data_IF_634237700552
#
_entry.id   IF_634237700552
#
_cell.length_a   1.000
_cell.length_b   1.000
_cell.length_c   1.000
_cell.angle_alpha   90.00
_cell.angle_beta   90.00
_cell.angle_gamma   90.00
#
_symmetry.space_group_name_H-M   'P 1'
#
loop_
_entity.id
_entity.type
_entity.pdbx_description
1 polymer ?
#
# COMPACT_ATOMS: atom_id res chain seq x y z
N UNK A 1 -13.63 9.75 12.37
CA UNK A 1 -13.65 9.23 10.95
C UNK A 1 -12.56 7.58 11.80
N UNK A 2 -12.88 6.67 11.87
CA UNK A 2 -12.08 5.23 12.22
C UNK A 2 -11.70 5.00 10.91
N UNK A 3 -10.53 5.21 10.73
CA UNK A 3 -9.63 4.05 9.42
C UNK A 3 -9.58 2.37 10.13
N UNK A 4 -10.13 1.82 9.12
CA UNK A 4 -9.60 0.32 9.23
C UNK A 4 -8.07 -0.02 9.89
N UNK A 5 -8.10 -0.22 10.83
CA UNK A 5 -6.57 -0.40 11.42
C UNK A 5 -5.49 -1.32 10.23
N UNK A 6 -5.93 -1.86 9.75
CA UNK A 6 -5.40 -3.26 8.77
C UNK A 6 -4.66 -2.27 7.36
N UNK A 7 -6.10 -1.59 7.02
CA UNK A 7 -5.59 -0.83 5.79
C UNK A 7 -4.61 0.20 6.20
N UNK A 8 -4.62 1.21 6.91
CA UNK A 8 -3.87 1.89 7.96
C UNK A 8 -2.69 1.57 8.09
N UNK A 9 -2.51 0.50 8.29
CA UNK A 9 -1.07 -0.05 8.75
C UNK A 9 -0.12 -0.84 7.19
N UNK A 10 -1.60 -1.29 6.44
CA UNK A 10 -0.54 -1.77 5.37
C UNK A 10 0.04 -0.55 4.36
N UNK A 11 -1.11 0.22 4.00
CA UNK A 11 -0.41 1.85 2.84
C UNK A 11 0.77 2.23 3.95
N UNK A 12 0.66 2.17 5.14
CA UNK A 12 1.99 2.82 5.78
C UNK A 12 3.16 1.50 5.74
N UNK A 13 3.08 0.50 5.64
CA UNK A 13 4.11 -0.52 5.67
C UNK A 13 4.68 -0.26 3.84
N UNK A 14 3.49 0.15 2.91
CA UNK A 14 3.65 -0.04 1.68
C UNK A 14 4.83 1.39 0.74
N UNK A 15 4.33 2.77 1.85
CA UNK A 15 4.80 3.70 1.76
C UNK A 15 6.37 4.15 1.90
N UNK A 16 6.62 3.29 3.30
CA UNK A 16 7.51 2.85 4.15
C UNK A 16 9.08 1.66 3.30
N UNK A 17 8.32 0.88 2.37
CA UNK A 17 8.83 0.07 1.68
C UNK A 17 9.14 0.90 0.53
N UNK A 18 8.37 1.35 -0.28
CA UNK A 18 8.40 1.24 -1.86
C UNK A 18 8.86 2.77 -2.23
N UNK A 19 8.94 3.76 -1.21
CA UNK A 19 9.20 4.89 -1.68
C UNK A 19 8.94 5.65 -2.71
N UNK A 20 8.37 5.19 -3.41
CA UNK A 20 7.51 5.04 -4.91
C UNK A 20 8.04 4.95 -6.08
N UNK A 21 8.85 3.36 -5.93
CA UNK A 21 9.46 2.86 -7.10
C UNK A 21 8.29 1.92 -7.09
N UNK A 22 9.17 1.39 -8.75
CA UNK A 22 7.90 0.28 -9.22
C UNK A 22 8.42 -0.99 -8.60
N UNK A 23 7.42 -1.89 -8.28
CA UNK A 23 8.15 -3.22 -7.40
C UNK A 23 6.59 -4.18 -8.30
N UNK A 24 6.68 -5.22 -8.39
CA UNK A 24 5.73 -7.00 -8.11
C UNK A 24 4.69 -6.67 -6.94
N UNK A 25 3.52 -7.11 -7.31
CA UNK A 25 2.74 -7.15 -6.70
C UNK A 25 2.54 -8.24 -5.43
N UNK A 26 3.67 -9.18 -5.39
CA UNK A 26 4.33 -10.15 -4.39
C UNK A 26 4.98 -9.56 -3.77
N UNK A 27 5.81 -8.89 -3.97
CA UNK A 27 6.92 -7.47 -3.17
C UNK A 27 5.67 -6.70 -1.84
N UNK A 28 4.68 -6.42 -2.82
CA UNK A 28 3.77 -5.51 -1.98
C UNK A 28 3.09 -6.18 -0.69
N UNK A 29 2.52 -6.90 -0.88
CA UNK A 29 1.66 -8.31 -0.23
C UNK A 29 2.58 -8.87 0.52
N UNK A 30 3.70 -8.73 0.45
CA UNK A 30 4.89 -9.26 1.27
C UNK A 30 5.10 -8.04 2.62
N UNK A 31 5.44 -7.05 1.81
CA UNK A 31 5.44 -5.68 2.67
C UNK A 31 4.90 -5.30 3.31
N UNK A 32 2.98 -5.77 3.11
CA UNK A 32 2.17 -5.89 3.95
C UNK A 32 2.16 -6.80 4.64
N UNK A 33 2.41 -8.36 4.68
CA UNK A 33 2.44 -9.46 5.97
C UNK A 33 3.42 -9.17 6.90
N UNK A 34 4.29 -8.42 6.08
CA UNK A 34 5.26 -7.90 7.74
C UNK A 34 4.85 -6.95 8.54
N UNK A 35 3.92 -6.51 8.01
CA UNK A 35 3.50 -5.27 9.11
C UNK A 35 2.40 -5.76 10.34
N UNK A 36 1.57 -6.45 9.65
CA UNK A 36 0.45 -7.38 10.55
C UNK A 36 0.49 -9.02 10.76
N UNK A 37 1.39 -9.91 10.39
CA UNK A 37 1.78 -11.13 10.37
C UNK A 37 0.99 -12.11 10.02
N UNK A 38 -0.05 -11.47 8.95
CA UNK A 38 -1.11 -12.38 8.29
C UNK A 38 -0.96 -12.60 6.65
N UNK A 39 -0.88 -13.59 6.10
CA UNK A 39 -0.88 -13.03 4.86
C UNK A 39 -1.87 -13.06 3.87
N UNK A 40 -3.04 -13.64 4.69
CA UNK A 40 -4.37 -13.72 4.07
C UNK A 40 -5.61 -12.34 4.37
N UNK A 41 -4.65 -11.72 5.68
CA UNK A 41 -5.20 -10.43 5.63
C UNK A 41 -4.42 -9.76 4.74
N UNK A 42 -3.42 -9.80 4.49
CA UNK A 42 -2.45 -8.76 3.65
C UNK A 42 -2.71 -8.69 2.18
N UNK A 43 -2.91 -10.22 1.43
CA UNK A 43 -4.06 -10.06 -0.24
C UNK A 43 -5.04 -9.19 0.27
N UNK A 44 -5.83 -9.17 1.40
CA UNK A 44 -6.81 -8.73 1.62
C UNK A 44 -7.08 -7.09 1.33
N UNK A 45 -5.90 -6.63 2.16
CA UNK A 45 -5.55 -5.34 2.39
C UNK A 45 -5.02 -5.02 1.01
N UNK A 46 -4.08 -5.33 0.23
CA UNK A 46 -3.31 -5.56 -1.21
C UNK A 46 -4.45 -5.05 -2.33
N UNK A 47 -5.77 -6.09 -2.18
CA UNK A 47 -7.13 -6.04 -2.80
C UNK A 47 -8.11 -4.20 -2.70
N UNK A 48 -8.20 -4.13 -1.32
CA UNK A 48 -8.72 -2.92 -0.51
C UNK A 48 -7.84 -1.55 -1.38
N UNK A 49 -6.57 -1.77 -1.51
CA UNK A 49 -5.77 -0.75 -1.87
C UNK A 49 -5.71 -0.35 -3.65
N UNK A 50 -5.67 -1.48 -4.14
CA UNK A 50 -5.66 -1.69 -5.34
C UNK A 50 -7.19 -1.06 -6.15
N UNK A 51 -8.69 -1.27 -5.28
CA UNK A 51 -10.12 -0.93 -5.33
C UNK A 51 -9.71 0.61 -4.86
N UNK A 52 -8.93 1.33 -3.96
CA UNK A 52 -9.00 2.61 -4.15
C UNK A 52 -8.10 3.12 -4.54
N UNK A 53 -7.54 2.54 -5.87
CA UNK A 53 -6.42 3.11 -6.82
C UNK A 53 -5.11 3.97 -5.85
N UNK A 54 -5.12 3.26 -5.09
CA UNK A 54 -3.58 3.41 -4.44
C UNK A 54 -2.47 3.32 -5.16
N UNK A 55 -2.59 2.42 -6.31
CA UNK A 55 -1.16 2.05 -6.87
C UNK A 55 -1.59 2.75 -8.30
N UNK A 56 -0.47 3.20 -9.31
CA UNK A 56 -0.20 3.14 -11.04
C UNK A 56 0.20 1.91 -10.91
N UNK A 57 0.23 1.65 -12.43
CA UNK A 57 0.37 0.67 -13.03
C UNK A 57 1.38 1.14 -14.45
N UNK A 58 2.49 0.27 -13.96
CA UNK A 58 3.06 -0.17 -15.49
C UNK A 58 3.36 -1.02 -15.79
N UNK A 59 2.82 -1.63 -16.55
CA UNK A 59 2.95 -2.94 -17.00
C UNK A 59 1.90 -3.68 -16.30
N UNK A 60 3.19 -4.94 -15.48
CA UNK A 60 2.90 -5.90 -14.52
C UNK A 60 3.51 -5.02 -12.85
N UNK A 61 4.04 -4.03 -13.42
CA UNK A 61 4.72 -3.51 -12.15
C UNK A 61 3.55 -2.30 -11.39
N UNK A 62 3.58 -2.05 -10.15
CA UNK A 62 2.80 -1.26 -9.43
C UNK A 62 3.82 -0.30 -8.31
N UNK A 63 3.49 1.25 -8.38
CA UNK A 63 4.41 2.07 -7.39
C UNK A 63 3.02 2.65 -6.71
N UNK A 64 3.11 3.52 -6.03
CA UNK A 64 2.31 4.10 -4.95
C UNK A 64 2.09 5.62 -5.74
N UNK A 65 0.41 6.18 -5.88
CA UNK A 65 0.18 6.82 -6.97
C UNK A 65 0.98 8.16 -6.24
N UNK A 66 1.54 8.61 -7.28
CA UNK A 66 2.07 9.88 -6.78
C UNK A 66 1.94 11.23 -6.17
N UNK A 67 0.10 11.31 -6.55
CA UNK A 67 -0.72 12.30 -6.35
C UNK A 67 -0.63 11.88 -4.69
N UNK A 68 -1.48 10.30 -4.54
CA UNK A 68 -2.39 10.06 -3.37
C UNK A 68 -0.98 10.13 -2.19
N UNK A 69 0.30 9.32 -2.66
CA UNK A 69 1.42 9.90 -1.49
C UNK A 69 1.63 11.08 -1.45
N UNK A 70 1.40 12.33 -2.05
CA UNK A 70 1.92 13.85 -1.88
C UNK A 70 0.61 14.04 -1.31
N UNK A 71 -0.23 13.77 -1.12
CA UNK A 71 -1.35 14.39 -0.22
C UNK A 71 -1.30 13.41 1.11
N UNK A 72 -0.96 12.23 1.09
CA UNK A 72 -0.69 11.43 2.56
C UNK A 72 0.49 12.68 3.05
N UNK A 73 1.62 13.02 2.10
CA UNK A 73 2.78 13.44 2.87
C UNK A 73 2.55 15.11 3.63
N UNK A 74 1.51 15.41 3.01
CA UNK A 74 1.29 16.62 3.75
C UNK A 74 0.06 16.96 4.60
N UNK A 75 -0.56 15.68 4.69
CA UNK A 75 -1.84 15.89 5.93
C UNK A 75 -1.03 15.11 7.10
N UNK A 76 0.24 15.17 7.24
CA UNK A 76 0.52 14.74 8.42
C UNK A 76 0.77 13.54 9.13
N UNK A 77 -0.23 12.60 8.57
CA UNK A 77 -0.57 11.64 8.79
C UNK A 77 0.85 10.06 8.93
#
# INVERSE_FOLDING_TARGET
MYANRALASGYRAVSDELGGELTDAEEIVTAIGYADGDEDEARWVFACLEALQVFDKEGTRLRLEPLFRRCWSLAGA
#
